data_IF_857841691233
#
_entry.id   IF_857841691233
#
_cell.length_a   1.000
_cell.length_b   1.000
_cell.length_c   1.000
_cell.angle_alpha   90.00
_cell.angle_beta   90.00
_cell.angle_gamma   90.00
#
_symmetry.space_group_name_H-M   'P 1'
#
loop_
_entity.id
_entity.type
_entity.pdbx_description
1 polymer ?
#
# COMPACT_ATOMS: atom_id res chain seq x y z
N UNK A 1 22.24 10.59 6.65
CA UNK A 1 20.78 10.61 7.16
C UNK A 1 20.80 9.72 8.39
N UNK A 2 21.59 8.61 8.72
CA UNK A 2 22.09 8.29 9.73
C UNK A 2 22.36 8.76 10.88
N UNK A 3 23.48 9.29 10.67
CA UNK A 3 23.85 10.34 11.78
C UNK A 3 22.42 11.31 12.37
N UNK A 4 22.03 11.95 11.84
CA UNK A 4 20.81 12.93 11.59
C UNK A 4 19.45 11.75 12.64
N UNK A 5 19.20 10.72 12.87
CA UNK A 5 18.69 9.87 13.52
C UNK A 5 19.17 9.42 14.45
N UNK A 6 20.64 9.03 14.28
CA UNK A 6 21.03 8.37 15.64
C UNK A 6 21.20 9.71 16.39
N UNK A 7 21.36 11.20 16.10
CA UNK A 7 21.46 11.78 17.35
C UNK A 7 19.85 12.30 17.75
N UNK A 8 19.16 11.96 16.96
CA UNK A 8 17.57 11.98 17.68
C UNK A 8 17.21 11.09 18.54
N UNK A 9 17.98 9.90 18.72
CA UNK A 9 17.78 8.84 19.56
C UNK A 9 18.65 9.16 20.53
N UNK A 10 19.75 9.81 20.40
CA UNK A 10 20.73 9.72 21.78
C UNK A 10 20.06 10.86 22.73
N UNK A 11 19.20 11.97 22.09
CA UNK A 11 18.59 13.48 22.57
C UNK A 11 17.23 12.35 23.24
N UNK A 12 16.78 11.17 22.49
CA UNK A 12 15.49 11.06 23.14
C UNK A 12 15.55 9.71 24.32
N UNK A 13 16.60 9.15 24.02
CA UNK A 13 17.31 7.72 24.77
C UNK A 13 18.03 8.55 26.06
N UNK A 14 18.35 9.76 26.53
CA UNK A 14 19.58 10.11 27.03
C UNK A 14 21.01 9.15 27.49
N UNK A 15 20.69 8.17 26.28
CA UNK A 15 22.16 7.24 26.36
C UNK A 15 22.85 7.32 25.11
N UNK A 16 24.30 8.10 25.07
CA UNK A 16 25.28 8.62 24.35
C UNK A 16 26.25 7.39 23.63
N UNK A 17 26.16 6.28 24.49
CA UNK A 17 27.20 5.08 24.38
C UNK A 17 26.54 3.85 24.44
N UNK A 18 26.67 3.35 23.14
CA UNK A 18 26.68 1.94 23.07
C UNK A 18 26.99 1.22 24.07
N UNK A 19 25.14 0.56 24.18
CA UNK A 19 25.68 -1.00 25.11
C UNK A 19 26.80 -1.93 24.82
N UNK A 20 27.90 -2.17 25.24
CA UNK A 20 28.98 -3.30 25.15
C UNK A 20 28.50 -4.42 25.33
N UNK A 21 27.64 -5.14 23.43
CA UNK A 21 27.02 -6.56 23.89
C UNK A 21 28.41 -8.15 23.48
N UNK A 22 28.88 -8.54 24.86
CA UNK A 22 29.64 -9.70 24.97
C UNK A 22 29.25 -10.02 23.70
N UNK A 23 30.64 -10.40 22.78
CA UNK A 23 30.40 -11.41 21.65
C UNK A 23 30.69 -12.86 21.80
N UNK A 24 29.67 -13.36 21.64
CA UNK A 24 30.39 -15.30 21.52
C UNK A 24 31.65 -15.46 20.47
N UNK A 25 32.68 -15.63 21.16
CA UNK A 25 33.77 -16.01 20.70
C UNK A 25 34.20 -17.16 19.51
N UNK A 26 33.98 -17.74 18.27
CA UNK A 26 33.60 -18.92 17.38
C UNK A 26 34.78 -19.59 18.25
N UNK A 27 34.69 -20.77 18.76
CA UNK A 27 35.62 -21.95 18.86
C UNK A 27 36.18 -22.15 17.56
N UNK A 28 37.60 -22.32 16.98
CA UNK A 28 38.35 -22.38 16.05
C UNK A 28 39.03 -23.97 16.00
N UNK A 29 38.27 -24.34 14.30
CA UNK A 29 39.23 -26.13 14.43
C UNK A 29 40.80 -25.80 14.23
N UNK A 30 41.53 -26.97 14.73
CA UNK A 30 42.91 -27.11 15.04
C UNK A 30 43.52 -26.17 14.38
N UNK A 31 43.28 -26.27 12.75
CA UNK A 31 43.71 -25.48 11.02
C UNK A 31 43.04 -24.47 11.01
N UNK A 32 41.72 -23.90 11.36
CA UNK A 32 41.71 -22.94 10.94
C UNK A 32 42.08 -21.52 11.70
N UNK A 33 42.60 -20.40 11.16
CA UNK A 33 43.07 -19.33 11.19
C UNK A 33 41.89 -18.03 11.21
N UNK A 34 41.90 -17.17 11.85
CA UNK A 34 41.16 -15.82 11.89
C UNK A 34 41.79 -15.01 10.97
N UNK A 35 41.74 -15.41 9.45
CA UNK A 35 42.17 -14.60 8.81
C UNK A 35 40.52 -14.43 7.77
N UNK A 36 40.87 -12.69 7.87
CA UNK A 36 39.55 -11.89 7.35
C UNK A 36 38.50 -12.09 7.96
N UNK A 37 38.39 -12.00 9.67
CA UNK A 37 37.76 -11.76 10.12
C UNK A 37 37.08 -10.15 10.63
N UNK A 38 36.14 -9.55 9.98
CA UNK A 38 36.22 -8.17 10.09
C UNK A 38 34.95 -8.03 11.50
N UNK A 39 36.19 -6.95 12.10
CA UNK A 39 35.54 -7.33 13.65
C UNK A 39 34.93 -5.07 13.43
N UNK A 40 33.30 -5.15 13.12
CA UNK A 40 33.12 -4.60 12.94
C UNK A 40 32.74 -3.41 14.55
N UNK A 41 33.41 -2.02 14.49
CA UNK A 41 32.88 -0.91 15.72
C UNK A 41 31.42 -1.24 15.71
N UNK A 42 30.74 -1.25 17.11
CA UNK A 42 29.22 -1.01 17.30
C UNK A 42 28.39 -0.32 16.73
N UNK A 43 28.71 1.24 15.99
CA UNK A 43 28.13 1.94 15.18
C UNK A 43 28.11 1.61 13.93
N UNK A 44 28.95 0.80 13.58
CA UNK A 44 29.42 0.80 11.90
C UNK A 44 28.43 -0.95 11.98
N UNK A 45 28.32 -1.93 12.53
CA UNK A 45 27.38 -2.78 12.82
C UNK A 45 25.84 -2.17 12.82
N UNK A 46 25.50 -1.23 13.70
CA UNK A 46 24.04 -0.81 13.57
C UNK A 46 24.00 0.13 12.38
N UNK A 47 24.84 0.56 11.76
CA UNK A 47 24.41 1.05 10.50
C UNK A 47 24.13 0.23 9.22
N UNK A 48 25.33 -0.90 9.48
CA UNK A 48 24.81 -1.54 7.98
C UNK A 48 23.96 -2.76 8.34
N UNK A 49 23.65 -3.48 9.22
CA UNK A 49 22.77 -4.52 9.82
C UNK A 49 21.52 -4.06 10.63
N UNK A 50 21.51 -3.12 10.72
CA UNK A 50 20.17 -2.66 11.15
C UNK A 50 19.54 -1.74 10.50
N UNK A 51 19.98 -0.50 10.38
CA UNK A 51 19.77 0.49 9.67
C UNK A 51 19.49 0.30 8.32
N UNK A 52 20.35 0.13 7.67
CA UNK A 52 20.67 -0.19 6.45
C UNK A 52 19.45 -0.85 5.81
N UNK A 53 19.57 -2.35 6.78
CA UNK A 53 18.60 -3.40 6.59
C UNK A 53 17.37 -2.91 6.66
N UNK A 54 16.44 -2.61 7.51
CA UNK A 54 15.54 -1.80 7.77
C UNK A 54 14.99 -1.00 6.60
N UNK A 55 16.37 0.33 6.07
CA UNK A 55 15.86 1.23 4.65
C UNK A 55 15.64 -0.09 3.74
N UNK A 56 16.60 -0.70 3.43
CA UNK A 56 15.94 -1.32 2.05
C UNK A 56 14.88 -1.95 1.92
N UNK A 57 14.66 -2.75 3.35
CA UNK A 57 12.82 -3.11 3.73
C UNK A 57 11.83 -2.53 3.25
N UNK A 58 12.22 -1.34 3.67
CA UNK A 58 10.93 -0.42 3.75
C UNK A 58 11.00 0.32 2.21
N UNK A 59 12.05 0.44 1.80
CA UNK A 59 12.17 0.50 0.29
C UNK A 59 11.18 -0.31 -0.83
N UNK A 60 11.52 -1.40 -0.41
CA UNK A 60 11.23 -3.09 -1.24
C UNK A 60 10.10 -3.10 -1.17
N UNK A 61 9.45 -2.97 0.07
CA UNK A 61 7.52 -3.12 0.54
C UNK A 61 6.96 -1.69 -0.53
N UNK A 62 7.68 -0.75 -0.33
CA UNK A 62 6.99 0.49 -1.00
C UNK A 62 6.92 0.39 -2.47
N UNK A 63 7.93 0.07 -3.01
CA UNK A 63 8.20 -0.23 -4.47
C UNK A 63 7.48 -1.42 -4.89
N UNK A 64 7.14 -2.65 -3.92
CA UNK A 64 6.03 -3.77 -4.48
C UNK A 64 4.90 -2.97 -4.15
N UNK A 65 4.35 -2.41 -3.37
CA UNK A 65 3.02 -1.78 -2.97
C UNK A 65 2.81 -0.69 -4.12
N UNK A 66 3.91 0.01 -4.50
CA UNK A 66 3.53 0.51 -5.53
C UNK A 66 3.13 0.19 -7.55
N UNK A 67 3.71 -1.01 -7.53
CA UNK A 67 3.39 -2.09 -8.34
C UNK A 67 1.63 -2.65 -8.22
N UNK A 68 1.50 -3.07 -7.16
CA UNK A 68 -0.04 -3.07 -6.94
C UNK A 68 -0.77 -1.90 -7.53
N UNK A 69 -0.75 -0.93 -6.56
CA UNK A 69 -1.25 0.03 -7.23
C UNK A 69 -1.48 0.38 -8.50
N UNK A 70 -0.38 0.49 -8.93
CA UNK A 70 -0.18 0.96 -10.56
C UNK A 70 -1.56 -0.13 -11.12
N UNK A 71 -0.80 -1.40 -10.97
CA UNK A 71 -1.75 -2.17 -11.83
C UNK A 71 -3.18 -2.59 -11.08
N UNK A 72 -3.95 -2.04 -9.89
CA UNK A 72 -5.14 -1.86 -9.31
C UNK A 72 -5.66 -0.60 -9.81
N UNK A 73 -4.98 0.45 -9.88
CA UNK A 73 -4.93 1.51 -10.83
C UNK A 73 -5.73 1.47 -12.69
N UNK A 74 -4.56 0.50 -13.14
CA UNK A 74 -5.07 0.34 -14.30
C UNK A 74 -6.37 -0.46 -14.78
N UNK A 75 -6.17 -1.57 -13.68
CA UNK A 75 -8.18 -2.49 -14.14
C UNK A 75 -9.09 -1.58 -13.78
N UNK A 76 -9.08 -0.37 -12.56
CA UNK A 76 -10.15 -0.07 -12.10
C UNK A 76 -10.59 1.96 -12.04
N UNK A 77 -9.24 2.10 -12.52
CA UNK A 77 -9.46 3.31 -12.98
C UNK A 77 -10.62 4.23 -13.71
N UNK A 78 -11.15 2.98 -14.83
CA UNK A 78 -12.52 3.77 -15.78
C UNK A 78 -13.48 3.63 -14.54
N UNK A 79 -13.75 3.46 -13.37
CA UNK A 79 -14.94 3.41 -12.82
C UNK A 79 -14.89 5.00 -12.20
N UNK A 80 -13.59 5.42 -11.51
CA UNK A 80 -13.49 6.95 -11.59
C UNK A 80 -13.57 7.81 -12.68
N UNK A 81 -13.70 7.45 -14.08
CA UNK A 81 -13.90 8.30 -14.85
C UNK A 81 -14.62 8.02 -15.99
N UNK A 82 -16.07 7.18 -15.33
CA UNK A 82 -16.91 6.53 -16.09
C UNK A 82 -17.58 7.46 -16.89
N UNK A 83 -18.33 8.56 -16.54
CA UNK A 83 -18.43 10.06 -17.00
C UNK A 83 -18.04 10.17 -17.82
N UNK A 84 -16.62 10.50 -18.58
CA UNK A 84 -15.76 10.57 -19.37
C UNK A 84 -15.60 9.82 -20.47
N UNK A 85 -16.09 8.15 -20.32
CA UNK A 85 -16.17 7.23 -21.08
C UNK A 85 -17.58 7.50 -21.97
N UNK A 86 -17.35 7.06 -23.35
CA UNK A 86 -18.01 6.80 -24.18
C UNK A 86 -19.51 5.72 -23.56
N UNK A 87 -20.30 5.28 -23.57
CA UNK A 87 -21.31 4.31 -23.18
C UNK A 87 -20.12 2.92 -23.46
N UNK A 88 -19.90 2.90 -25.23
CA UNK A 88 -19.37 1.64 -25.44
C UNK A 88 -17.85 1.17 -24.99
N UNK A 89 -17.51 1.99 -24.45
CA UNK A 89 -15.73 1.96 -23.82
C UNK A 89 -16.33 1.98 -22.39
N UNK A 90 -16.98 2.31 -21.56
CA UNK A 90 -17.49 1.87 -20.60
C UNK A 90 -18.00 0.16 -20.06
N UNK A 91 -18.78 0.00 -21.02
CA UNK A 91 -19.09 -0.95 -21.37
C UNK A 91 -17.66 -2.43 -21.18
N UNK A 92 -16.88 -1.79 -22.52
CA UNK A 92 -16.25 -3.18 -22.85
C UNK A 92 -14.73 -3.05 -21.41
N UNK A 93 -14.25 -1.79 -21.01
CA UNK A 93 -13.91 -1.82 -19.79
C UNK A 93 -14.22 -2.54 -18.78
N UNK A 94 -15.68 -2.46 -18.14
CA UNK A 94 -16.19 -3.60 -17.27
C UNK A 94 -16.37 -4.66 -17.85
N UNK A 95 -16.13 -5.34 -19.21
CA UNK A 95 -16.07 -6.32 -19.60
C UNK A 95 -15.01 -7.37 -19.72
N UNK A 96 -13.79 -6.41 -19.61
CA UNK A 96 -12.70 -7.62 -19.48
C UNK A 96 -12.58 -7.46 -18.21
N UNK A 97 -12.84 -6.34 -16.71
CA UNK A 97 -13.01 -6.30 -15.24
C UNK A 97 -13.70 -7.75 -15.56
N UNK A 98 -14.99 -8.04 -15.91
CA UNK A 98 -15.49 -9.26 -15.35
C UNK A 98 -14.90 -10.81 -15.69
N UNK A 99 -14.03 -10.61 -17.20
CA UNK A 99 -13.31 -11.41 -17.80
C UNK A 99 -11.73 -11.58 -16.69
N UNK A 100 -11.51 -10.96 -16.02
CA UNK A 100 -10.21 -10.92 -15.14
C UNK A 100 -10.56 -11.52 -13.72
N UNK A 101 -11.86 -11.30 -13.42
CA UNK A 101 -12.67 -11.34 -12.25
C UNK A 101 -13.94 -11.95 -12.34
N UNK A 102 -14.01 -13.67 -12.68
CA UNK A 102 -15.03 -14.26 -13.79
C UNK A 102 -15.88 -14.44 -12.34
N UNK A 103 -15.28 -14.90 -11.52
CA UNK A 103 -15.98 -15.78 -10.02
C UNK A 103 -15.96 -14.56 -9.33
N UNK A 104 -15.96 -13.37 -9.09
CA UNK A 104 -15.93 -12.57 -8.02
C UNK A 104 -16.98 -11.68 -8.34
N UNK A 105 -17.57 -11.23 -9.86
CA UNK A 105 -18.30 -10.17 -10.71
C UNK A 105 -19.22 -10.66 -10.98
N UNK A 106 -20.78 -10.54 -10.62
CA UNK A 106 -22.06 -10.55 -11.51
C UNK A 106 -22.06 -10.47 -12.91
N UNK A 107 -22.77 -11.45 -13.48
CA UNK A 107 -22.55 -11.14 -14.92
C UNK A 107 -23.38 -9.92 -15.32
N UNK A 108 -24.47 -9.15 -14.26
CA UNK A 108 -25.34 -7.95 -14.25
C UNK A 108 -24.30 -6.85 -14.50
N UNK A 109 -23.02 -6.72 -13.85
CA UNK A 109 -22.40 -5.60 -13.47
C UNK A 109 -22.07 -4.55 -14.40
N UNK A 110 -21.58 -5.32 -15.40
CA UNK A 110 -21.69 -4.38 -16.79
C UNK A 110 -22.39 -3.25 -17.21
N UNK A 111 -24.01 -4.21 -17.02
CA UNK A 111 -25.31 -3.34 -17.23
C UNK A 111 -25.36 -2.15 -16.32
N UNK A 112 -25.07 -2.60 -14.68
CA UNK A 112 -25.43 -1.27 -13.59
C UNK A 112 -23.95 -0.49 -14.02
N UNK A 113 -23.00 -0.83 -14.60
CA UNK A 113 -22.31 0.59 -14.81
C UNK A 113 -22.23 1.24 -15.47
N UNK A 114 -23.79 0.60 -16.65
CA UNK A 114 -24.28 1.43 -17.94
C UNK A 114 -25.53 2.48 -17.07
N UNK A 115 -25.79 1.48 -16.33
CA UNK A 115 -26.76 2.71 -16.00
C UNK A 115 -26.41 3.41 -14.95
N UNK A 116 -25.62 3.35 -13.72
CA UNK A 116 -24.68 4.21 -13.12
C UNK A 116 -23.98 5.26 -13.43
N UNK A 117 -23.58 5.45 -14.55
CA UNK A 117 -22.98 6.11 -15.88
C UNK A 117 -24.36 7.09 -16.36
N UNK A 118 -25.72 6.34 -16.72
CA UNK A 118 -26.56 7.36 -17.09
C UNK A 118 -27.12 7.97 -15.84
N UNK A 119 -27.23 7.40 -14.91
CA UNK A 119 -27.49 8.49 -13.75
C UNK A 119 -26.90 9.31 -13.27
N UNK A 120 -25.11 9.06 -13.44
CA UNK A 120 -24.64 9.97 -13.39
C UNK A 120 -24.81 11.56 -14.48
N UNK A 121 -24.71 11.22 -15.50
CA UNK A 121 -25.11 12.25 -16.42
C UNK A 121 -26.43 13.28 -16.63
N UNK A 122 -26.85 12.33 -15.71
CA UNK A 122 -28.45 12.67 -15.50
C UNK A 122 -28.43 13.82 -14.25
N UNK A 123 -27.60 14.03 -13.42
CA UNK A 123 -27.18 15.08 -12.32
C UNK A 123 -26.47 16.37 -12.92
N UNK A 124 -27.18 17.11 -12.66
CA UNK A 124 -27.02 18.58 -13.16
C UNK A 124 -25.44 18.80 -12.69
N UNK A 125 -24.77 19.36 -14.13
CA UNK A 125 -23.20 19.55 -13.87
C UNK A 125 -22.35 19.96 -12.66
N UNK A 126 -23.33 20.94 -12.15
CA UNK A 126 -22.82 22.31 -10.71
C UNK A 126 -22.80 21.05 -9.90
N UNK A 127 -23.62 19.98 -9.33
CA UNK A 127 -23.93 19.12 -8.36
C UNK A 127 -23.28 17.67 -8.78
N UNK A 128 -22.70 17.48 -9.82
CA UNK A 128 -22.69 16.09 -10.40
C UNK A 128 -21.02 15.61 -9.81
N UNK A 129 -21.22 14.58 -8.76
CA UNK A 129 -20.30 14.28 -8.17
C UNK A 129 -18.77 14.08 -9.25
N UNK A 130 -17.76 14.25 -8.58
CA UNK A 130 -16.26 14.21 -9.75
C UNK A 130 -15.40 13.36 -9.02
N UNK A 131 -15.51 13.03 -7.82
CA UNK A 131 -14.41 12.11 -7.21
C UNK A 131 -15.75 10.73 -6.80
N UNK A 132 -15.02 9.76 -6.46
CA UNK A 132 -15.24 8.43 -5.88
C UNK A 132 -16.11 9.11 -4.67
N UNK A 133 -15.48 9.56 -3.74
CA UNK A 133 -15.39 9.77 -2.74
C UNK A 133 -17.05 10.71 -2.83
N UNK A 134 -17.29 11.86 -3.53
CA UNK A 134 -18.12 12.82 -3.50
C UNK A 134 -19.45 11.73 -4.23
N UNK A 135 -19.02 10.49 -4.86
CA UNK A 135 -20.56 9.70 -4.72
C UNK A 135 -20.55 8.92 -4.27
N UNK A 136 -20.18 8.19 -2.97
CA UNK A 136 -20.17 7.75 -1.99
C UNK A 136 -21.01 8.36 -0.84
N UNK A 137 -20.32 9.52 -0.97
CA UNK A 137 -21.19 10.85 0.05
C UNK A 137 -22.65 11.28 -0.44
N UNK A 138 -22.50 11.57 -1.54
CA UNK A 138 -23.41 12.02 -2.16
C UNK A 138 -24.68 11.56 -2.23
N UNK A 139 -24.46 9.69 -3.13
CA UNK A 139 -25.14 8.75 -3.58
C UNK A 139 -25.67 8.22 -2.31
N UNK A 140 -26.71 8.71 -1.04
CA UNK A 140 -26.96 7.68 0.20
C UNK A 140 -27.42 6.76 -0.04
N UNK A 141 -28.19 6.61 -1.23
CA UNK A 141 -28.69 4.75 -1.85
C UNK A 141 -28.13 4.15 -3.13
N UNK A 142 -26.68 4.34 -3.32
CA UNK A 142 -25.72 3.88 -4.19
C UNK A 142 -26.03 1.94 -3.46
N UNK A 143 -26.01 1.87 -2.49
CA UNK A 143 -26.24 0.21 -2.31
C UNK A 143 -27.36 -0.43 -2.91
N UNK A 144 -28.84 0.46 -2.64
CA UNK A 144 -29.73 0.21 -2.99
C UNK A 144 -30.24 -0.06 -4.65
N UNK A 145 -29.33 1.42 -5.24
CA UNK A 145 -29.55 1.57 -6.60
C UNK A 145 -28.82 0.91 -7.51
N UNK A 146 -27.35 0.52 -7.25
CA UNK A 146 -26.26 0.05 -8.07
C UNK A 146 -26.09 -0.76 -6.99
N UNK A 147 -25.86 -2.04 -6.03
CA UNK A 147 -25.25 -2.90 -5.29
C UNK A 147 -24.12 -3.13 -5.82
N UNK A 148 -23.80 -3.72 -7.01
CA UNK A 148 -22.62 -3.86 -7.80
C UNK A 148 -21.59 -2.82 -7.80
N UNK A 149 -21.79 -2.19 -8.48
CA UNK A 149 -21.11 -0.99 -8.26
C UNK A 149 -20.65 -0.78 -6.49
N UNK A 150 -21.51 -0.29 -6.09
CA UNK A 150 -21.37 -0.47 -4.64
C UNK A 150 -20.10 -1.38 -3.75
N UNK A 151 -20.95 -2.47 -4.33
CA UNK A 151 -19.53 -3.97 -3.45
C UNK A 151 -18.24 -3.73 -4.03
N UNK A 152 -18.28 -3.23 -5.58
CA UNK A 152 -16.79 -3.53 -5.96
C UNK A 152 -15.78 -2.41 -6.28
N UNK A 153 -16.87 -1.27 -5.75
CA UNK A 153 -16.11 0.30 -5.18
C UNK A 153 -15.63 -0.16 -4.42
N UNK A 154 -16.50 -0.26 -3.01
CA UNK A 154 -15.84 -0.37 -1.99
C UNK A 154 -14.73 -2.18 -1.73
N UNK A 155 -14.78 -2.65 -2.76
CA UNK A 155 -13.70 -3.93 -2.52
C UNK A 155 -12.65 -2.85 -3.70
N UNK A 156 -12.45 -1.76 -4.03
CA UNK A 156 -11.27 -1.00 -4.92
C UNK A 156 -10.60 -0.05 -3.91
N UNK A 157 -11.90 0.25 -2.91
CA UNK A 157 -11.75 1.52 -2.28
C UNK A 157 -10.70 1.12 -0.79
N UNK A 158 -11.39 -0.28 -0.20
CA UNK A 158 -10.69 -0.98 0.40
C UNK A 158 -9.53 -1.36 0.52
N UNK A 159 -9.29 -2.32 -0.57
CA UNK A 159 -8.18 -2.87 -1.69
C UNK A 159 -7.09 -1.71 -1.38
N UNK A 160 -7.38 -0.49 -1.73
CA UNK A 160 -6.51 0.35 -2.10
C UNK A 160 -6.12 1.15 -0.42
N UNK A 161 -7.43 1.69 0.46
CA UNK A 161 -7.59 1.90 1.63
C UNK A 161 -6.80 0.55 2.99
N UNK A 162 -6.52 -0.96 2.65
CA UNK A 162 -6.17 -1.70 3.18
C UNK A 162 -4.48 -1.84 3.44
N UNK A 163 -4.19 -1.49 2.53
CA UNK A 163 -2.97 -1.45 1.68
C UNK A 163 -2.29 -0.01 2.09
N UNK A 164 -3.06 0.95 2.04
CA UNK A 164 -2.49 2.08 3.01
C UNK A 164 -2.06 2.46 4.43
N UNK A 165 -3.77 1.67 4.97
CA UNK A 165 -3.61 0.95 6.62
C UNK A 165 -2.10 0.46 6.86
N UNK A 166 -2.47 -0.69 5.96
CA UNK A 166 -1.15 -1.89 6.44
C UNK A 166 0.38 -0.97 6.21
N UNK A 167 0.37 -0.11 5.48
CA UNK A 167 1.43 1.22 5.19
C UNK A 167 1.66 1.65 6.66
N UNK A 168 1.08 1.70 7.69
CA UNK A 168 0.94 2.52 8.91
C UNK A 168 1.14 1.33 9.90
N UNK A 169 0.41 0.20 9.86
CA UNK A 169 0.94 -0.99 10.79
C UNK A 169 2.33 -1.64 10.52
N UNK A 170 2.84 -1.23 9.59
CA UNK A 170 4.25 -1.70 9.70
C UNK A 170 5.17 -0.44 10.46
N UNK A 171 5.17 0.51 10.17
CA UNK A 171 5.26 2.13 11.27
C UNK A 171 5.11 1.34 12.28
N UNK A 172 3.83 0.70 12.85
CA UNK A 172 3.65 0.84 14.23
C UNK A 172 4.03 -0.42 14.78
N UNK A 173 4.66 -1.42 14.12
CA UNK A 173 4.84 -2.63 14.25
C UNK A 173 6.69 -2.91 14.67
N UNK A 174 7.19 -2.16 13.44
CA UNK A 174 8.46 -1.63 14.22
C UNK A 174 8.43 -0.72 15.50
N UNK A 175 7.86 0.34 16.20
CA UNK A 175 7.41 0.76 17.17
C UNK A 175 7.24 0.08 18.62
N UNK A 176 6.19 -1.13 18.18
CA UNK A 176 5.94 -1.84 19.59
C UNK A 176 7.21 -3.29 19.72
N UNK A 177 7.78 -3.30 18.51
CA UNK A 177 8.99 -4.53 18.81
C UNK A 177 10.18 -3.56 19.23
N UNK A 178 10.48 -2.67 19.75
CA UNK A 178 11.30 -1.59 20.64
C UNK A 178 10.93 -1.41 21.62
N UNK A 179 10.39 -2.24 22.26
CA UNK A 179 9.94 -1.75 23.86
C UNK A 179 10.74 -2.92 24.40
#
# INVERSE_FOLDING_TARGET
MFDTYEERADNKSGHKMYRKIRKRKRELTVDEKREGEINFEIRYSLRINTYYAIIDKLHSELERRNLYYDEANKKFNFLFQIIKLSPLEAYKKTQILQNIYKNDFSSLFANECIQFRSYLMSITENIRPKTIVDIFIRTKNLPELFPYVYLYSIKDVFMLVKVQLFSREIIFSIKVKSY
#
